data_IF_706051247060
#
_entry.id   IF_706051247060
#
_cell.length_a   1.000
_cell.length_b   1.000
_cell.length_c   1.000
_cell.angle_alpha   90.00
_cell.angle_beta   90.00
_cell.angle_gamma   90.00
#
_symmetry.space_group_name_H-M   'P 1'
#
loop_
_entity.id
_entity.type
_entity.pdbx_description
1 polymer ?
#
# COMPACT_ATOMS: atom_id res chain seq x y z
N UNK A 1 -22.88 -3.75 -22.71
CA UNK A 1 -21.62 -3.45 -22.67
C UNK A 1 -21.14 -3.09 -21.45
N UNK A 2 -19.84 -4.24 -20.87
CA UNK A 2 -19.45 -3.70 -19.41
C UNK A 2 -18.49 -2.17 -19.54
N UNK A 3 -18.64 -1.51 -18.93
CA UNK A 3 -17.59 -0.28 -19.18
C UNK A 3 -16.61 -1.06 -18.28
N UNK A 4 -15.72 -1.98 -19.32
CA UNK A 4 -14.21 -2.48 -19.00
C UNK A 4 -13.66 -0.68 -19.00
N UNK A 5 -12.87 -0.38 -17.13
CA UNK A 5 -12.79 0.75 -16.37
C UNK A 5 -11.12 1.21 -17.67
N UNK A 6 -11.52 2.80 -17.61
CA UNK A 6 -10.72 3.87 -18.31
C UNK A 6 -9.36 3.15 -18.46
N UNK A 7 -8.39 2.97 -19.69
CA UNK A 7 -6.91 2.47 -20.34
C UNK A 7 -6.27 3.65 -19.33
N UNK A 8 -6.64 3.78 -18.10
CA UNK A 8 -5.26 4.24 -17.59
C UNK A 8 -4.51 3.07 -16.97
N UNK A 9 -3.57 3.19 -17.23
CA UNK A 9 -2.35 2.00 -16.63
C UNK A 9 -2.18 2.57 -15.43
N UNK A 10 -2.42 1.54 -14.24
CA UNK A 10 -2.05 2.67 -13.48
C UNK A 10 -0.72 2.82 -13.07
N UNK A 11 -0.37 3.92 -12.73
CA UNK A 11 1.18 4.78 -12.50
C UNK A 11 1.75 4.02 -12.00
N UNK A 12 2.66 3.44 -11.58
CA UNK A 12 3.63 2.81 -11.21
C UNK A 12 4.25 3.53 -9.53
N UNK A 13 2.75 3.20 -9.27
CA UNK A 13 3.27 4.12 -7.67
C UNK A 13 3.65 3.42 -6.70
N UNK A 14 5.13 3.01 -6.42
CA UNK A 14 5.23 2.24 -5.36
C UNK A 14 4.46 2.43 -3.91
N UNK A 15 3.77 1.12 -3.73
CA UNK A 15 3.12 2.10 -2.69
C UNK A 15 4.21 2.03 -1.03
N UNK A 16 3.69 2.61 -0.65
CA UNK A 16 4.42 3.72 0.53
C UNK A 16 2.80 3.42 2.04
N UNK A 17 3.32 3.60 3.47
CA UNK A 17 2.85 3.53 4.51
C UNK A 17 2.24 5.12 4.59
N UNK A 18 1.05 5.19 4.66
CA UNK A 18 -0.09 6.87 5.01
C UNK A 18 0.89 7.13 5.93
N UNK A 19 1.10 6.43 7.33
CA UNK A 19 1.33 6.65 8.60
C UNK A 19 3.04 7.17 8.76
N UNK A 20 3.54 5.60 8.51
CA UNK A 20 5.22 6.22 8.28
C UNK A 20 6.05 6.61 7.17
N UNK A 21 5.84 6.43 6.16
CA UNK A 21 5.73 6.69 4.93
C UNK A 21 7.20 5.84 4.43
N UNK A 22 6.86 4.33 5.21
CA UNK A 22 7.82 3.05 4.93
C UNK A 22 7.54 2.63 3.03
N UNK A 23 8.35 2.43 2.22
CA UNK A 23 8.09 1.42 1.50
C UNK A 23 7.22 0.05 1.58
N UNK A 24 5.94 0.02 1.21
CA UNK A 24 5.34 -1.30 0.65
C UNK A 24 5.89 -2.27 0.12
N UNK A 25 6.43 -1.77 -0.92
CA UNK A 25 7.02 -2.60 -2.28
C UNK A 25 8.69 -3.46 -1.72
N UNK A 26 8.43 -4.48 -2.10
CA UNK A 26 7.91 -5.19 -3.13
C UNK A 26 7.22 -6.40 -2.03
N UNK A 27 6.75 -6.42 -1.17
CA UNK A 27 6.21 -7.40 -0.03
C UNK A 27 5.18 -6.97 0.15
N UNK A 28 4.16 -5.75 -0.24
CA UNK A 28 2.93 -5.07 0.09
C UNK A 28 2.45 -5.33 1.54
N UNK A 29 3.50 -5.56 2.35
CA UNK A 29 2.56 -5.52 3.71
C UNK A 29 1.60 -4.87 4.32
N UNK A 30 0.17 -5.01 4.57
CA UNK A 30 -0.56 -4.34 5.14
C UNK A 30 -1.18 -4.76 6.63
N UNK A 31 -0.95 -4.39 7.80
CA UNK A 31 -0.04 -3.32 8.12
C UNK A 31 1.43 -3.19 7.82
N UNK A 32 2.20 -1.94 7.90
CA UNK A 32 3.85 -1.91 7.57
C UNK A 32 4.12 -2.41 9.01
N UNK A 33 5.49 -2.54 8.57
CA UNK A 33 5.86 -3.54 10.22
C UNK A 33 5.78 -2.59 11.19
N UNK A 34 6.36 -1.41 11.27
CA UNK A 34 6.12 -0.06 12.44
C UNK A 34 4.70 0.27 12.88
N UNK A 35 3.23 -0.26 12.13
CA UNK A 35 2.14 -0.28 12.39
C UNK A 35 1.87 -1.51 13.28
N UNK A 36 2.38 -2.42 12.64
CA UNK A 36 2.49 -3.92 13.24
C UNK A 36 2.82 -4.17 14.85
N UNK A 37 3.96 -3.51 15.06
CA UNK A 37 4.70 -3.47 16.45
C UNK A 37 3.94 -2.40 17.17
N UNK A 38 3.37 -1.01 16.75
CA UNK A 38 2.46 -0.20 17.51
C UNK A 38 0.94 -0.65 18.57
N UNK A 39 0.70 -1.97 17.23
CA UNK A 39 -0.53 -2.32 17.38
C UNK A 39 -0.26 -3.63 18.44
N UNK A 40 1.01 -4.04 18.28
CA UNK A 40 1.44 -5.67 19.15
C UNK A 40 1.51 -5.11 20.25
N UNK A 41 1.96 -3.68 20.89
CA UNK A 41 2.27 -3.02 22.11
C UNK A 41 0.97 -2.27 23.11
N UNK A 42 -0.54 -2.37 22.24
CA UNK A 42 -1.19 -2.27 23.41
C UNK A 42 -1.84 -4.07 23.65
#
# INVERSE_FOLDING_TARGET
MLHLYRDEEPEDVEPHCPIHGCSLFPTRPIPCPQCAEEAEEE
#
